data_IF_775019263931
#
_entry.id   IF_775019263931
#
_cell.length_a   1.000
_cell.length_b   1.000
_cell.length_c   1.000
_cell.angle_alpha   90.00
_cell.angle_beta   90.00
_cell.angle_gamma   90.00
#
_symmetry.space_group_name_H-M   'P 1'
#
loop_
_entity.id
_entity.type
_entity.pdbx_description
1 polymer ?
#
# COMPACT_ATOMS: atom_id res chain seq x y z
N UNK A 1 -11.26 -32.02 44.60
CA UNK A 1 -12.67 -30.88 45.12
C UNK A 1 -12.94 -30.83 43.33
N UNK A 2 -14.11 -31.48 42.76
CA UNK A 2 -14.49 -31.93 41.37
C UNK A 2 -16.08 -32.01 41.61
N UNK A 3 -16.78 -31.07 40.57
CA UNK A 3 -18.00 -30.72 41.17
C UNK A 3 -18.63 -31.16 39.57
N UNK A 4 -19.19 -32.42 39.90
CA UNK A 4 -19.76 -32.99 38.33
C UNK A 4 -21.68 -32.48 39.63
N UNK A 5 -22.07 -31.97 38.18
CA UNK A 5 -23.59 -31.47 38.65
C UNK A 5 -24.73 -32.72 38.09
N UNK A 6 -25.43 -33.88 38.69
CA UNK A 6 -26.51 -34.20 38.16
C UNK A 6 -27.91 -34.08 37.60
N UNK A 7 -27.99 -34.65 36.09
CA UNK A 7 -29.00 -34.55 35.14
C UNK A 7 -30.04 -35.01 36.18
N UNK A 8 -31.40 -34.66 36.14
CA UNK A 8 -33.14 -35.03 36.27
C UNK A 8 -33.80 -35.39 35.35
N UNK A 9 -34.64 -36.72 35.09
CA UNK A 9 -35.04 -37.37 34.22
C UNK A 9 -36.86 -36.77 34.45
N UNK A 10 -37.41 -37.69 33.79
CA UNK A 10 -38.93 -37.72 33.51
C UNK A 10 -39.88 -36.38 33.04
N UNK A 11 -40.36 -36.04 31.54
CA UNK A 11 -41.33 -36.89 30.96
C UNK A 11 -42.99 -36.95 31.67
N UNK A 12 -43.98 -36.28 31.13
CA UNK A 12 -45.07 -36.68 30.35
C UNK A 12 -45.55 -35.97 29.73
N UNK A 13 -45.93 -35.24 28.33
CA UNK A 13 -47.03 -35.62 27.30
C UNK A 13 -48.73 -35.17 27.88
N UNK A 14 -48.75 -34.18 27.46
CA UNK A 14 -50.75 -33.70 26.89
C UNK A 14 -50.49 -33.67 25.56
N UNK A 15 -51.45 -33.51 24.80
CA UNK A 15 -51.95 -33.60 23.48
C UNK A 15 -52.47 -31.91 23.18
N UNK A 16 -52.29 -31.67 22.32
CA UNK A 16 -53.16 -30.07 21.50
C UNK A 16 -52.80 -30.56 20.05
N UNK A 17 -54.28 -30.64 19.72
CA UNK A 17 -54.27 -31.01 18.10
C UNK A 17 -53.95 -29.85 17.36
N UNK A 18 -54.00 -30.04 15.91
CA UNK A 18 -53.42 -28.94 14.83
C UNK A 18 -54.43 -28.12 14.24
N UNK A 19 -54.39 -27.47 13.75
CA UNK A 19 -55.68 -26.73 13.06
C UNK A 19 -55.54 -27.08 11.50
N UNK A 20 -56.20 -27.22 10.53
CA UNK A 20 -55.75 -27.62 9.46
C UNK A 20 -56.62 -26.51 8.63
N UNK A 21 -55.27 -26.09 8.04
CA UNK A 21 -56.08 -24.68 6.73
C UNK A 21 -56.02 -23.35 6.87
N UNK A 22 -55.33 -22.54 6.45
CA UNK A 22 -56.04 -21.42 5.06
C UNK A 22 -54.72 -21.20 4.44
N UNK A 23 -55.37 -21.67 3.03
CA UNK A 23 -54.37 -20.91 1.71
C UNK A 23 -54.10 -19.61 2.08
N UNK A 24 -52.39 -19.17 2.11
CA UNK A 24 -51.75 -17.66 1.84
C UNK A 24 -50.35 -17.94 0.87
N UNK A 25 -50.74 -17.68 -0.57
CA UNK A 25 -49.90 -17.42 -1.40
C UNK A 25 -48.72 -15.77 -0.52
N UNK A 26 -47.74 -16.70 -0.66
CA UNK A 26 -46.41 -15.77 -0.42
C UNK A 26 -46.31 -14.67 -1.57
N UNK A 27 -47.05 -13.64 -1.23
CA UNK A 27 -46.68 -12.98 -2.58
C UNK A 27 -45.54 -12.30 -2.35
N UNK A 28 -44.39 -12.61 -3.39
CA UNK A 28 -43.08 -11.94 -4.29
C UNK A 28 -43.18 -10.27 -3.97
N UNK A 29 -42.82 -9.65 -3.68
CA UNK A 29 -42.76 -7.89 -3.95
C UNK A 29 -42.80 -8.04 -4.97
N UNK A 30 -43.27 -7.44 -5.96
CA UNK A 30 -42.63 -6.96 -7.48
C UNK A 30 -41.75 -6.10 -7.22
N UNK A 31 -41.05 -5.78 -7.82
CA UNK A 31 -40.19 -4.92 -7.81
C UNK A 31 -41.34 -3.34 -8.35
N UNK A 32 -40.98 -2.22 -7.73
CA UNK A 32 -41.53 -0.93 -8.22
C UNK A 32 -40.25 -0.86 -8.67
N UNK A 33 -40.64 -0.27 -10.17
CA UNK A 33 -39.84 0.86 -10.88
C UNK A 33 -39.68 2.00 -9.75
N UNK A 34 -38.37 2.45 -10.05
CA UNK A 34 -38.15 4.48 -10.15
C UNK A 34 -39.24 4.79 -9.52
N UNK A 35 -38.51 5.33 -7.77
CA UNK A 35 -38.92 6.24 -7.22
C UNK A 35 -37.51 6.75 -6.85
N UNK A 36 -37.19 8.59 -6.92
CA UNK A 36 -36.67 8.97 -6.89
C UNK A 36 -36.61 9.88 -5.28
N UNK A 37 -35.23 9.92 -4.44
CA UNK A 37 -35.45 10.76 -3.34
C UNK A 37 -35.49 9.33 -1.92
N UNK A 38 -34.95 8.22 -2.52
CA UNK A 38 -34.19 7.45 -1.06
C UNK A 38 -32.72 8.44 -0.82
N UNK A 39 -32.70 9.16 0.11
CA UNK A 39 -31.37 9.84 1.15
C UNK A 39 -31.13 8.46 1.54
N UNK A 40 -30.73 7.31 1.13
CA UNK A 40 -30.02 5.64 1.37
C UNK A 40 -28.94 6.64 1.73
N UNK A 41 -28.42 7.06 2.85
CA UNK A 41 -27.02 7.21 3.81
C UNK A 41 -25.88 6.47 2.96
N UNK A 42 -24.87 6.22 2.58
CA UNK A 42 -23.98 5.11 2.49
C UNK A 42 -23.18 5.08 3.20
N UNK A 43 -22.81 4.22 3.53
CA UNK A 43 -21.83 3.35 4.53
C UNK A 43 -20.15 3.15 4.03
N UNK A 44 -19.14 3.64 4.39
CA UNK A 44 -18.22 3.50 3.77
C UNK A 44 -17.66 1.87 4.01
N UNK A 45 -17.78 1.38 3.22
CA UNK A 45 -17.54 -0.26 2.87
C UNK A 45 -16.06 -0.71 3.33
N UNK A 46 -14.98 0.14 3.63
CA UNK A 46 -13.84 -0.08 4.30
C UNK A 46 -13.87 -0.01 6.06
N UNK A 47 -14.41 1.03 6.82
CA UNK A 47 -14.78 1.03 7.53
C UNK A 47 -15.88 1.31 8.46
N UNK A 48 -16.78 1.36 7.83
CA UNK A 48 -18.39 2.04 8.31
C UNK A 48 -18.73 3.26 8.73
N UNK A 49 -17.69 4.28 8.42
CA UNK A 49 -17.73 5.48 8.59
C UNK A 49 -18.85 5.99 7.22
N UNK A 50 -19.39 7.04 7.52
CA UNK A 50 -20.35 8.21 6.78
C UNK A 50 -19.35 8.38 5.52
N UNK A 51 -20.25 7.58 4.50
CA UNK A 51 -19.39 7.54 2.83
C UNK A 51 -19.75 9.36 2.28
N UNK A 52 -18.91 10.00 1.44
CA UNK A 52 -19.26 11.04 1.11
C UNK A 52 -19.40 10.69 -0.38
N UNK A 53 -19.40 9.36 -0.92
CA UNK A 53 -19.89 8.83 -2.58
C UNK A 53 -18.95 7.70 -2.70
N UNK A 54 -19.32 7.69 -3.96
CA UNK A 54 -18.43 6.65 -4.33
C UNK A 54 -16.73 7.60 -4.71
N UNK A 55 -15.58 6.99 -4.30
CA UNK A 55 -14.31 7.19 -4.24
C UNK A 55 -13.32 5.74 -4.78
N UNK A 56 -12.79 6.10 -6.18
CA UNK A 56 -12.12 4.89 -6.67
C UNK A 56 -12.93 3.46 -7.04
N UNK A 57 -14.28 3.80 -7.29
CA UNK A 57 -15.33 2.78 -7.60
C UNK A 57 -15.82 2.12 -5.88
N UNK A 58 -15.96 2.97 -5.34
CA UNK A 58 -16.44 1.85 -4.18
C UNK A 58 -16.73 3.29 -3.18
N UNK A 59 -18.18 2.97 -2.25
CA UNK A 59 -18.66 3.76 -1.30
C UNK A 59 -17.69 3.98 -0.35
N UNK A 60 -17.04 5.03 -0.07
CA UNK A 60 -16.13 5.30 0.80
C UNK A 60 -15.98 6.64 1.62
N UNK A 61 -15.82 6.59 2.54
CA UNK A 61 -15.64 8.06 3.18
C UNK A 61 -14.35 9.01 3.30
N UNK A 62 -14.29 10.22 3.32
CA UNK A 62 -12.90 10.98 3.11
C UNK A 62 -11.47 9.95 3.57
N UNK A 63 -12.09 10.06 4.84
CA UNK A 63 -10.53 9.07 5.72
C UNK A 63 -9.83 8.20 4.60
N UNK A 64 -11.03 7.04 4.24
CA UNK A 64 -10.09 6.23 3.46
C UNK A 64 -9.84 6.40 1.68
N UNK A 65 -10.80 7.19 1.36
CA UNK A 65 -10.69 8.13 0.24
C UNK A 65 -9.20 8.99 -0.23
N UNK A 66 -8.72 9.31 0.87
CA UNK A 66 -7.21 10.24 1.19
C UNK A 66 -6.18 9.01 1.22
N UNK A 67 -6.32 8.15 2.14
CA UNK A 67 -5.68 7.33 2.67
C UNK A 67 -5.25 6.32 1.29
N UNK A 68 -5.89 6.08 0.38
CA UNK A 68 -5.89 4.94 -1.05
C UNK A 68 -4.96 5.90 -1.60
N UNK A 69 -5.39 6.99 -1.82
CA UNK A 69 -5.12 8.16 -2.81
C UNK A 69 -2.93 8.58 -2.56
N UNK A 70 -3.25 8.77 -1.44
CA UNK A 70 -1.66 8.57 -0.52
C UNK A 70 -1.05 7.39 -0.57
N UNK A 71 -1.32 6.12 -0.49
CA UNK A 71 -0.89 5.04 -0.85
C UNK A 71 -0.16 4.62 -2.10
N UNK A 72 -1.20 4.80 -3.17
CA UNK A 72 -0.80 4.77 -4.19
C UNK A 72 -0.23 5.71 -5.91
N UNK A 73 -0.80 6.99 -4.67
CA UNK A 73 0.60 8.03 -5.73
C UNK A 73 1.79 7.77 -5.24
N UNK A 74 2.07 7.46 -3.82
CA UNK A 74 3.62 7.25 -3.37
C UNK A 74 4.23 6.18 -3.49
N UNK A 75 3.52 4.88 -4.24
CA UNK A 75 3.67 3.60 -4.01
C UNK A 75 4.09 3.39 -2.78
N UNK A 76 3.44 3.33 -1.56
CA UNK A 76 3.67 2.69 -0.51
C UNK A 76 3.23 1.72 0.16
N UNK A 77 4.53 0.79 0.63
CA UNK A 77 3.99 -0.57 1.07
C UNK A 77 4.46 -0.47 2.44
N UNK A 78 3.25 -1.10 3.50
CA UNK A 78 2.96 -1.63 4.24
C UNK A 78 2.93 -2.69 5.30
N UNK A 79 3.64 -2.82 6.43
CA UNK A 79 3.65 -4.30 6.86
C UNK A 79 3.26 -4.07 7.83
N UNK A 80 2.30 -5.26 8.46
CA UNK A 80 1.54 -5.84 9.55
C UNK A 80 2.00 -5.58 10.70
N UNK A 81 1.82 -5.29 11.86
CA UNK A 81 2.64 -5.71 13.02
C UNK A 81 1.99 -7.15 13.84
N UNK A 82 0.52 -7.46 13.16
CA UNK A 82 0.21 -8.52 13.73
C UNK A 82 -0.05 -9.50 12.71
N UNK A 83 -1.27 -10.50 13.03
CA UNK A 83 -2.01 -11.78 11.98
C UNK A 83 -2.45 -11.25 10.76
N UNK A 84 -2.15 -9.68 10.22
CA UNK A 84 -2.83 -9.49 8.76
C UNK A 84 -4.35 -9.51 8.87
N UNK A 85 -5.01 -9.31 9.65
CA UNK A 85 -5.92 -9.46 10.00
C UNK A 85 -7.01 -8.29 11.11
N UNK A 86 -6.04 -7.52 11.51
CA UNK A 86 -7.02 -6.13 12.32
C UNK A 86 -7.99 -5.94 11.62
N UNK A 87 -8.95 -5.66 12.83
CA UNK A 87 -10.20 -4.82 12.66
C UNK A 87 -10.17 -3.47 12.11
N UNK A 88 -10.89 -2.79 10.52
CA UNK A 88 -10.72 -1.91 10.37
C UNK A 88 -12.28 -1.24 10.79
N UNK A 89 -12.20 -0.35 11.71
CA UNK A 89 -13.62 0.58 12.02
C UNK A 89 -13.14 1.95 11.73
N UNK A 90 -14.21 2.54 12.39
CA UNK A 90 -14.09 4.18 12.16
C UNK A 90 -13.17 4.43 13.21
N UNK A 91 -12.84 3.98 14.45
CA UNK A 91 -11.81 4.39 15.58
C UNK A 91 -10.69 4.35 15.62
N UNK A 92 -10.75 2.83 14.58
CA UNK A 92 -9.25 2.05 15.29
C UNK A 92 -8.76 2.08 13.71
N UNK A 93 -9.12 2.40 12.27
CA UNK A 93 -8.92 2.50 10.60
C UNK A 93 -7.14 2.61 10.85
N UNK A 94 -6.28 3.50 11.38
CA UNK A 94 -5.35 4.12 11.70
C UNK A 94 -4.25 2.84 12.58
N UNK A 95 -5.17 2.34 13.13
CA UNK A 95 -3.94 1.38 13.61
C UNK A 95 -2.94 0.05 12.93
N UNK A 96 -3.69 0.07 11.75
CA UNK A 96 -2.82 -0.93 10.79
C UNK A 96 -2.95 -0.40 9.51
N UNK A 97 -1.80 0.25 8.89
CA UNK A 97 -2.04 1.03 7.45
C UNK A 97 -2.07 -0.24 6.45
N UNK A 98 -1.55 -1.29 6.72
CA UNK A 98 -1.64 -2.69 6.09
C UNK A 98 -3.01 -3.33 6.01
N UNK A 99 -3.51 -3.67 6.84
CA UNK A 99 -5.20 -3.78 6.75
C UNK A 99 -5.76 -3.34 6.49
N UNK A 100 -5.90 -1.80 6.30
CA UNK A 100 -6.37 -0.94 5.95
C UNK A 100 -6.41 -1.08 4.48
N UNK A 101 -5.14 -0.69 3.87
CA UNK A 101 -4.99 -1.03 2.23
C UNK A 101 -5.35 -2.23 1.90
N UNK A 102 -5.22 -3.54 2.08
CA UNK A 102 -5.69 -4.76 1.55
C UNK A 102 -6.97 -4.29 1.99
N UNK A 103 -7.90 -3.81 2.96
CA UNK A 103 -9.16 -4.00 2.86
C UNK A 103 -10.04 -3.04 1.75
N UNK A 104 -8.70 -2.19 1.37
CA UNK A 104 -9.32 -1.16 0.14
C UNK A 104 -9.31 -1.73 -0.92
N UNK A 105 -8.49 -2.38 -1.13
CA UNK A 105 -8.05 -3.53 -2.65
C UNK A 105 -9.23 -4.61 -2.43
N UNK A 106 -9.75 -5.31 -1.61
CA UNK A 106 -10.42 -6.53 -1.07
C UNK A 106 -11.71 -5.56 -1.24
N UNK A 107 -12.35 -4.55 -1.11
CA UNK A 107 -13.39 -3.79 -1.12
C UNK A 107 -13.79 -3.71 -2.74
N UNK A 108 -12.47 -3.26 -3.55
CA UNK A 108 -12.36 -3.04 -5.03
C UNK A 108 -12.07 -1.67 -5.37
N UNK A 109 -11.19 -1.23 -4.37
CA UNK A 109 -10.95 0.33 -4.87
C UNK A 109 -9.65 -0.29 -5.80
N UNK A 110 -9.61 0.57 -7.62
CA UNK A 110 -8.98 0.56 -8.28
C UNK A 110 -7.98 1.38 -7.90
N UNK A 111 -6.97 0.85 -8.00
CA UNK A 111 -5.21 1.90 -7.87
C UNK A 111 -5.30 2.59 -9.31
N UNK A 112 -5.87 1.89 -10.68
CA UNK A 112 -5.88 2.82 -12.02
C UNK A 112 -6.59 3.90 -11.88
N UNK A 113 -7.56 3.87 -10.94
CA UNK A 113 -8.71 5.26 -11.09
C UNK A 113 -7.78 6.08 -10.33
N UNK A 114 -6.81 6.20 -9.54
CA UNK A 114 -6.02 7.11 -9.36
C UNK A 114 -5.30 7.68 -10.07
N UNK A 115 -5.43 8.98 -10.86
CA UNK A 115 -4.99 9.17 -12.09
C UNK A 115 -3.47 10.12 -11.52
N UNK A 116 -2.70 9.99 -12.41
CA UNK A 116 -1.28 10.59 -12.09
C UNK A 116 -1.54 12.22 -12.08
N UNK A 117 -0.73 13.09 -11.51
CA UNK A 117 -0.69 14.11 -11.08
C UNK A 117 -0.98 14.87 -12.76
N UNK A 118 -2.09 15.81 -12.65
CA UNK A 118 -2.10 16.87 -13.37
C UNK A 118 -1.02 17.67 -13.36
N UNK A 119 0.15 17.53 -13.85
CA UNK A 119 1.10 18.50 -13.97
C UNK A 119 -0.15 19.85 -14.61
N UNK A 120 0.02 20.78 -13.79
CA UNK A 120 -0.14 22.05 -14.36
C UNK A 120 1.00 22.21 -14.89
N UNK A 121 0.63 22.45 -16.21
CA UNK A 121 2.37 23.22 -16.98
C UNK A 121 3.01 23.96 -16.26
N UNK A 122 3.66 23.45 -15.50
CA UNK A 122 5.36 23.95 -14.42
C UNK A 122 6.51 23.85 -15.45
N UNK A 123 6.11 23.42 -16.68
CA UNK A 123 7.35 23.68 -17.37
C UNK A 123 6.95 24.31 -18.96
N UNK A 124 7.77 25.58 -19.15
CA UNK A 124 7.71 26.19 -20.31
C UNK A 124 6.99 27.58 -20.57
N UNK A 125 7.47 28.32 -19.91
CA UNK A 125 7.32 29.72 -20.76
C UNK A 125 8.86 30.06 -21.21
N UNK A 126 9.56 28.67 -21.65
CA UNK A 126 10.63 28.90 -22.51
C UNK A 126 10.97 27.83 -23.50
N UNK A 127 10.13 27.86 -24.67
CA UNK A 127 10.14 27.02 -25.45
C UNK A 127 9.77 28.23 -26.85
N UNK A 128 10.47 29.55 -26.77
CA UNK A 128 10.77 29.99 -27.99
C UNK A 128 11.97 29.11 -28.45
N UNK A 129 11.30 28.20 -29.51
CA UNK A 129 12.75 27.56 -31.06
C UNK A 129 13.95 27.78 -30.49
N UNK A 130 14.55 26.29 -30.01
CA UNK A 130 16.37 26.86 -30.05
C UNK A 130 16.35 25.04 -30.15
N UNK A 131 16.75 24.51 -31.27
CA UNK A 131 17.91 23.61 -31.60
C UNK A 131 17.78 22.36 -30.80
N UNK A 132 17.95 21.36 -32.01
CA UNK A 132 18.68 20.18 -31.67
C UNK A 132 19.97 20.07 -30.85
N UNK A 133 20.42 20.70 -30.26
CA UNK A 133 22.23 21.29 -29.88
C UNK A 133 22.33 21.24 -28.22
N UNK A 134 21.31 21.28 -27.52
CA UNK A 134 21.30 20.78 -26.58
C UNK A 134 21.74 19.78 -25.38
N UNK A 135 21.26 18.54 -25.64
CA UNK A 135 21.62 17.62 -25.73
C UNK A 135 23.49 17.40 -25.63
N UNK A 136 23.82 17.42 -26.24
CA UNK A 136 25.35 17.22 -26.65
C UNK A 136 26.14 17.57 -25.27
N UNK A 137 25.67 18.42 -24.77
CA UNK A 137 27.02 19.40 -23.78
C UNK A 137 26.67 18.99 -22.70
N UNK A 138 25.38 17.80 -22.15
CA UNK A 138 25.49 17.50 -20.59
C UNK A 138 25.98 16.20 -20.60
N UNK A 139 26.88 15.76 -21.38
CA UNK A 139 27.61 14.14 -21.48
C UNK A 139 28.72 14.50 -22.52
N UNK A 140 29.36 15.07 -22.81
CA UNK A 140 30.46 15.01 -23.66
C UNK A 140 31.48 14.14 -23.80
N UNK A 141 31.39 13.42 -24.61
CA UNK A 141 32.07 12.38 -24.99
C UNK A 141 34.05 12.39 -24.35
N UNK A 142 34.10 13.45 -24.74
CA UNK A 142 35.55 14.49 -24.48
C UNK A 142 35.97 14.39 -23.20
N UNK A 143 35.05 14.49 -22.19
CA UNK A 143 35.37 14.40 -20.71
C UNK A 143 35.19 12.67 -20.35
N UNK A 144 34.46 12.04 -20.91
CA UNK A 144 34.51 10.52 -20.82
C UNK A 144 35.76 10.02 -21.04
N UNK A 145 36.46 10.66 -21.95
CA UNK A 145 37.64 10.35 -22.48
C UNK A 145 38.96 10.47 -22.16
N UNK A 146 39.02 11.67 -21.53
CA UNK A 146 39.85 12.22 -20.50
C UNK A 146 39.89 11.69 -18.84
N UNK A 147 38.39 10.80 -18.51
CA UNK A 147 39.04 10.27 -17.12
C UNK A 147 39.06 9.11 -17.59
N UNK A 148 38.93 8.28 -18.83
CA UNK A 148 39.49 7.02 -18.86
C UNK A 148 41.26 7.24 -18.75
N UNK A 149 41.66 8.31 -19.18
CA UNK A 149 43.19 8.51 -19.85
C UNK A 149 43.94 9.13 -18.52
N UNK A 150 42.93 9.53 -17.32
CA UNK A 150 43.37 9.68 -16.13
C UNK A 150 43.59 8.68 -15.14
N UNK A 151 42.95 7.24 -16.01
CA UNK A 151 42.88 6.08 -14.76
C UNK A 151 43.88 5.30 -15.69
N UNK A 152 45.18 5.71 -15.64
CA UNK A 152 46.27 5.27 -15.39
C UNK A 152 46.86 3.88 -15.00
N UNK A 153 46.97 2.43 -15.63
CA UNK A 153 47.35 1.47 -14.91
C UNK A 153 48.75 1.63 -14.45
N UNK A 154 48.76 1.90 -12.88
CA UNK A 154 50.21 1.50 -12.63
C UNK A 154 50.89 -0.21 -12.61
N UNK A 155 51.49 -0.48 -14.27
CA UNK A 155 52.22 -1.62 -14.39
C UNK A 155 53.36 -1.00 -14.80
N UNK A 156 54.07 -0.56 -14.37
CA UNK A 156 55.38 -0.48 -14.89
C UNK A 156 56.43 0.20 -14.00
N UNK A 157 57.09 -0.48 -12.16
CA UNK A 157 58.36 0.13 -11.92
C UNK A 157 58.71 -1.02 -10.98
N UNK A 158 59.74 -2.30 -11.65
CA UNK A 158 60.15 -3.02 -10.85
C UNK A 158 61.14 -3.88 -11.87
N UNK A 159 61.84 -3.26 -12.53
CA UNK A 159 62.90 -3.36 -13.00
C UNK A 159 63.57 -2.16 -13.76
N UNK A 160 64.52 -1.34 -13.21
CA UNK A 160 66.02 -1.52 -12.04
C UNK A 160 65.76 -0.48 -11.28
N UNK A 161 66.55 -0.69 -10.02
CA UNK A 161 67.84 -0.32 -9.78
C UNK A 161 68.04 -0.96 -8.13
N UNK A 162 68.27 -1.94 -8.03
CA UNK A 162 68.98 -2.55 -7.13
C UNK A 162 70.58 -1.83 -6.84
N UNK A 163 70.68 -0.54 -5.44
CA UNK A 163 72.30 -0.70 -5.01
C UNK A 163 72.29 0.33 -3.88
N UNK A 164 71.76 -0.07 -2.68
CA UNK A 164 72.62 0.97 -1.42
C UNK A 164 71.50 1.46 -0.76
N UNK A 165 70.94 0.56 0.48
CA UNK A 165 70.31 1.16 1.74
C UNK A 165 71.77 0.20 2.64
N UNK A 166 71.97 0.96 3.69
CA UNK A 166 71.15 0.57 4.31
C UNK A 166 70.79 1.88 6.26
N UNK A 167 70.44 1.43 7.11
CA UNK A 167 69.34 2.01 8.81
C UNK A 167 68.26 2.78 8.59
N UNK A 168 67.55 2.75 9.69
CA UNK A 168 67.46 1.33 10.69
C UNK A 168 65.79 0.95 10.62
N UNK A 169 66.02 -0.27 11.73
CA UNK A 169 64.34 -0.28 11.26
C UNK A 169 63.96 0.04 12.89
N UNK A 170 62.00 0.14 12.81
CA UNK A 170 61.51 0.55 13.90
C UNK A 170 61.28 -0.44 14.42
N UNK A 171 61.32 -1.06 15.78
CA UNK A 171 60.66 -1.71 16.51
C UNK A 171 59.18 -1.83 17.24
N UNK A 172 58.59 -2.98 17.06
CA UNK A 172 57.37 -3.10 17.62
C UNK A 172 56.39 -2.50 18.03
N UNK A 173 55.08 -3.38 17.55
CA UNK A 173 53.96 -4.91 17.33
C UNK A 173 52.58 -4.54 17.26
N UNK A 174 52.35 -5.54 16.85
CA UNK A 174 50.54 -5.60 16.51
C UNK A 174 50.20 -5.96 17.69
N UNK A 175 49.22 -5.54 18.66
CA UNK A 175 48.30 -6.18 19.40
C UNK A 175 46.76 -5.96 19.07
N UNK A 176 45.85 -6.89 18.15
CA UNK A 176 44.78 -7.10 18.72
C UNK A 176 43.84 -6.72 20.25
N UNK A 177 42.88 -5.98 19.81
CA UNK A 177 41.39 -6.24 20.80
C UNK A 177 40.42 -5.65 19.77
#
# INVERSE_FOLDING_TARGET
MGLNSPMNPVSSSEDIKPPLGLNGMMKIPAQPSSNPLSLTKHICAICGDRSSGKHYGVYSCEGCKGFFKRTVRKDLSYTCRDNKDCVIDKRQRNRCQYCRYQKCLAMGMKREAVQEERQRARDKNENEVESTSSAYEDMPVEKILEAELAVEPKTETYIETSLGVPSNSVSTSCHSL
#
